data_IF_913099952163
#
_entry.id   IF_913099952163
#
_cell.length_a   1.000
_cell.length_b   1.000
_cell.length_c   1.000
_cell.angle_alpha   90.00
_cell.angle_beta   90.00
_cell.angle_gamma   90.00
#
_symmetry.space_group_name_H-M   'P 1'
#
loop_
_entity.id
_entity.type
_entity.pdbx_description
1 polymer ?
#
# COMPACT_ATOMS: atom_id res chain seq x y z
N UNK A 1 -21.22 -29.75 54.87
CA UNK A 1 -21.64 -29.40 54.19
C UNK A 1 -20.87 -28.46 53.33
N UNK A 2 -19.58 -28.75 53.44
CA UNK A 2 -18.40 -27.72 52.66
C UNK A 2 -17.64 -28.57 51.25
N UNK A 3 -18.16 -30.29 51.29
CA UNK A 3 -17.37 -30.76 50.24
C UNK A 3 -17.84 -30.66 48.80
N UNK A 4 -19.00 -29.54 49.15
CA UNK A 4 -19.47 -29.94 47.34
C UNK A 4 -19.33 -28.59 46.82
N UNK A 5 -19.11 -27.27 47.88
CA UNK A 5 -18.82 -26.18 47.22
C UNK A 5 -17.53 -25.99 46.82
N UNK A 6 -16.26 -26.72 47.44
CA UNK A 6 -14.72 -27.13 46.82
C UNK A 6 -15.11 -27.61 45.38
N UNK A 7 -15.89 -28.22 45.09
CA UNK A 7 -15.77 -28.73 43.68
C UNK A 7 -16.44 -28.03 42.42
N UNK A 8 -17.26 -27.32 43.06
CA UNK A 8 -17.38 -25.97 42.05
C UNK A 8 -16.78 -25.05 41.65
N UNK A 9 -15.87 -25.05 42.24
CA UNK A 9 -14.76 -23.59 42.41
C UNK A 9 -13.58 -24.35 41.06
N UNK A 10 -13.31 -25.66 41.51
CA UNK A 10 -12.28 -25.97 41.03
C UNK A 10 -12.97 -26.65 39.46
N UNK A 11 -13.91 -26.82 39.14
CA UNK A 11 -14.64 -27.10 38.06
C UNK A 11 -14.87 -25.53 36.88
N UNK A 12 -15.16 -24.85 37.38
CA UNK A 12 -14.73 -23.37 37.24
C UNK A 12 -13.77 -22.78 36.69
N UNK A 13 -12.73 -23.19 37.50
CA UNK A 13 -11.08 -22.55 37.04
C UNK A 13 -10.32 -23.27 35.77
N UNK A 14 -10.86 -24.61 35.49
CA UNK A 14 -10.85 -25.42 34.26
C UNK A 14 -11.20 -24.90 32.55
N UNK A 15 -12.60 -23.85 32.80
CA UNK A 15 -12.82 -23.77 31.40
C UNK A 15 -12.80 -22.43 31.13
N UNK A 16 -12.15 -21.34 31.73
CA UNK A 16 -11.64 -20.06 31.36
C UNK A 16 -10.25 -20.14 31.00
N UNK A 17 -9.17 -20.87 30.65
CA UNK A 17 -8.06 -21.43 30.24
C UNK A 17 -7.87 -21.62 28.66
N UNK A 18 -8.99 -21.46 28.07
CA UNK A 18 -8.98 -22.11 26.86
C UNK A 18 -9.11 -21.30 25.57
N UNK A 19 -9.01 -19.99 26.08
CA UNK A 19 -9.56 -19.20 24.91
C UNK A 19 -8.63 -17.88 24.20
N UNK A 20 -7.21 -18.21 25.07
CA UNK A 20 -5.53 -17.90 24.34
C UNK A 20 -5.11 -18.12 23.19
N UNK A 21 -5.59 -17.76 22.39
CA UNK A 21 -5.32 -18.12 20.72
C UNK A 21 -3.74 -17.44 20.77
N UNK A 22 -2.74 -17.79 19.86
CA UNK A 22 -1.88 -16.78 20.11
C UNK A 22 -2.13 -15.64 18.89
N UNK A 23 -2.06 -14.39 19.26
CA UNK A 23 -2.18 -13.77 17.77
C UNK A 23 -0.67 -13.68 17.56
N UNK A 24 -0.87 -14.27 16.25
CA UNK A 24 0.40 -14.01 15.26
C UNK A 24 0.43 -13.18 14.80
N UNK A 25 1.34 -12.16 15.45
CA UNK A 25 1.68 -10.54 15.51
C UNK A 25 2.96 -10.07 13.98
N UNK A 26 2.96 -11.59 13.16
CA UNK A 26 3.35 -11.52 12.43
C UNK A 26 2.65 -11.47 10.86
N UNK A 27 2.56 -9.57 10.71
CA UNK A 27 1.44 -9.27 9.93
C UNK A 27 2.32 -9.67 8.36
N UNK A 28 2.36 -10.56 7.16
CA UNK A 28 2.99 -10.61 6.05
C UNK A 28 2.62 -10.70 4.92
N UNK A 29 2.94 -9.72 4.43
CA UNK A 29 2.36 -9.21 2.76
C UNK A 29 3.91 -9.65 1.62
N UNK A 30 3.30 -10.65 0.92
CA UNK A 30 3.95 -11.36 -0.35
C UNK A 30 2.96 -10.51 -1.57
N UNK A 31 3.75 -10.08 -2.34
CA UNK A 31 3.03 -9.46 -3.48
C UNK A 31 4.07 -9.61 -4.76
N UNK A 32 3.06 -10.48 -5.42
CA UNK A 32 3.51 -10.55 -7.49
C UNK A 32 4.42 -10.03 -7.74
N UNK A 33 6.12 -10.16 -8.42
CA UNK A 33 6.84 -9.40 -8.71
C UNK A 33 6.29 -8.98 -10.23
N UNK A 34 6.61 -7.25 -9.67
CA UNK A 34 6.25 -6.59 -11.20
C UNK A 34 7.87 -6.90 -12.01
N UNK A 35 7.46 -6.84 -13.65
CA UNK A 35 8.28 -6.71 -14.32
C UNK A 35 9.31 -5.71 -14.41
N UNK A 36 10.22 -5.18 -14.97
CA UNK A 36 10.84 -4.30 -15.07
C UNK A 36 10.50 -3.50 -16.46
N UNK A 37 10.47 -1.96 -16.78
CA UNK A 37 10.05 -1.56 -17.30
C UNK A 37 11.66 -1.58 -18.74
N UNK A 38 11.34 -2.00 -19.72
CA UNK A 38 12.02 -2.38 -21.00
C UNK A 38 12.23 -1.12 -21.55
N UNK A 39 10.57 -0.48 -21.97
CA UNK A 39 10.53 0.95 -23.31
C UNK A 39 10.09 2.08 -22.63
N UNK A 40 10.48 3.20 -22.98
CA UNK A 40 9.97 4.77 -22.51
C UNK A 40 8.90 4.07 -22.06
N UNK A 41 7.69 3.87 -23.03
CA UNK A 41 6.38 3.67 -23.01
C UNK A 41 5.88 3.34 -21.97
N UNK A 42 6.57 1.64 -21.61
CA UNK A 42 6.55 1.41 -19.80
C UNK A 42 6.88 2.56 -18.98
N UNK A 43 8.00 2.61 -19.12
CA UNK A 43 8.36 3.54 -18.08
C UNK A 43 7.13 4.83 -17.29
N UNK A 44 6.57 5.10 -18.56
CA UNK A 44 5.50 5.88 -18.39
C UNK A 44 3.98 5.22 -18.08
N UNK A 45 3.77 3.51 -18.19
CA UNK A 45 2.81 2.72 -17.70
C UNK A 45 2.60 3.08 -16.04
N UNK A 46 1.47 3.01 -14.89
CA UNK A 46 1.70 2.74 -14.18
C UNK A 46 2.05 1.00 -13.97
N UNK A 47 2.62 0.44 -13.40
CA UNK A 47 2.99 -1.17 -12.62
C UNK A 47 2.48 -1.42 -11.78
N UNK A 48 1.83 -1.75 -10.97
CA UNK A 48 1.65 -2.71 -9.77
C UNK A 48 1.64 -3.75 -9.71
N UNK A 49 1.73 -4.88 -8.53
CA UNK A 49 1.22 -6.09 -8.28
C UNK A 49 0.05 -6.25 -8.38
N UNK A 50 -1.01 -7.16 -9.25
CA UNK A 50 -2.36 -7.24 -8.83
C UNK A 50 -2.88 -8.16 -7.92
N UNK A 51 -1.86 -8.54 -7.45
CA UNK A 51 -2.21 -9.77 -6.37
C UNK A 51 -1.31 -9.57 -4.88
N UNK A 52 -1.49 -10.19 -3.67
CA UNK A 52 -1.05 -10.09 -2.78
C UNK A 52 -1.50 -11.26 -1.32
N UNK A 53 -0.48 -11.99 -1.02
CA UNK A 53 -0.56 -12.83 -0.40
C UNK A 53 -0.83 -11.87 1.41
N UNK A 54 -1.85 -12.52 1.91
CA UNK A 54 -1.66 -11.93 3.86
C UNK A 54 -1.37 -12.95 4.23
N UNK A 55 -0.37 -13.26 5.25
CA UNK A 55 -0.19 -14.24 5.94
C UNK A 55 -0.09 -15.50 6.04
N UNK A 56 0.50 -15.75 4.58
CA UNK A 56 0.35 -16.70 3.94
C UNK A 56 -1.09 -17.42 3.73
N UNK A 57 -2.50 -16.70 3.77
CA UNK A 57 -3.57 -17.13 3.44
C UNK A 57 -3.58 -17.09 1.81
N UNK A 58 -4.89 -16.80 1.48
CA UNK A 58 -5.10 -17.23 0.04
C UNK A 58 -5.04 -16.07 -0.84
N UNK A 59 -4.19 -15.91 -1.82
CA UNK A 59 -4.32 -14.59 -3.15
C UNK A 59 -5.50 -13.92 -2.93
N UNK A 60 -5.27 -12.82 -2.73
CA UNK A 60 -6.21 -11.07 -2.81
C UNK A 60 -6.27 -10.78 -4.36
N UNK A 61 -6.38 -10.48 -5.15
CA UNK A 61 -6.54 -9.17 -5.94
C UNK A 61 -6.58 -8.09 -5.41
N UNK A 62 -6.16 -7.04 -5.53
CA UNK A 62 -5.29 -5.96 -5.62
C UNK A 62 -5.64 -4.82 -7.16
N UNK A 63 -5.94 -3.82 -7.00
CA UNK A 63 -5.96 -2.72 -7.85
C UNK A 63 -5.54 -1.46 -7.66
N UNK A 64 -5.37 -0.27 -8.40
CA UNK A 64 -4.57 0.38 -8.50
C UNK A 64 -5.53 1.61 -9.43
N UNK A 65 -6.33 2.47 -9.10
CA UNK A 65 -6.47 3.95 -9.55
C UNK A 65 -5.48 5.22 -9.54
N UNK A 66 -5.38 5.53 -11.09
CA UNK A 66 -4.47 6.62 -10.98
C UNK A 66 -5.53 7.79 -10.88
N UNK A 67 -5.10 8.46 -9.85
CA UNK A 67 -5.61 9.68 -9.32
C UNK A 67 -5.89 11.10 -10.32
N UNK A 68 -4.32 11.23 -10.46
CA UNK A 68 -3.90 12.40 -11.19
C UNK A 68 -2.42 12.10 -11.60
N UNK A 69 -1.93 12.74 -12.41
CA UNK A 69 -0.13 12.71 -13.04
C UNK A 69 -0.18 13.91 -13.47
N UNK A 70 1.44 14.03 -13.42
CA UNK A 70 1.87 15.53 -13.11
C UNK A 70 1.55 15.71 -14.73
N UNK A 71 0.96 17.22 -15.01
CA UNK A 71 0.31 17.44 -16.24
C UNK A 71 -0.78 17.19 -16.70
N UNK A 72 -1.62 16.48 -15.61
CA UNK A 72 -3.12 16.17 -15.63
C UNK A 72 -3.81 17.51 -15.55
N UNK A 73 -4.74 18.74 -16.00
CA UNK A 73 -5.59 19.27 -15.62
C UNK A 73 -6.38 18.75 -14.42
N UNK A 74 -6.78 19.83 -13.47
CA UNK A 74 -7.24 19.37 -11.96
C UNK A 74 -8.29 21.20 -11.95
N UNK A 75 -9.64 20.92 -12.68
CA UNK A 75 -10.44 22.05 -12.78
C UNK A 75 -9.67 23.11 -13.65
N UNK A 76 -9.16 24.12 -13.14
CA UNK A 76 -8.70 25.10 -14.05
C UNK A 76 -7.24 25.22 -14.09
N UNK A 77 -6.41 24.37 -13.41
CA UNK A 77 -5.05 24.33 -13.14
C UNK A 77 -4.44 22.87 -13.44
N UNK A 78 -3.01 22.64 -13.17
CA UNK A 78 -2.02 21.60 -13.72
C UNK A 78 -1.59 21.15 -12.94
N UNK A 79 -1.91 19.87 -12.43
CA UNK A 79 -1.41 18.80 -11.25
C UNK A 79 0.28 19.07 -11.73
N UNK A 80 0.86 19.45 -10.20
CA UNK A 80 2.17 19.58 -10.82
C UNK A 80 3.38 20.61 -11.57
N UNK A 81 2.17 22.09 -11.32
CA UNK A 81 2.73 23.22 -12.36
C UNK A 81 3.40 23.79 -11.62
N UNK A 82 4.38 24.37 -11.53
CA UNK A 82 5.38 24.97 -10.42
C UNK A 82 4.66 26.55 -10.87
N UNK A 83 4.41 27.45 -10.14
CA UNK A 83 4.14 28.81 -10.27
C UNK A 83 5.07 29.78 -9.70
N UNK A 84 5.72 30.21 -11.28
CA UNK A 84 6.79 31.63 -10.34
C UNK A 84 5.78 32.73 -9.87
N UNK A 85 6.24 33.25 -8.73
CA UNK A 85 5.72 34.47 -7.55
C UNK A 85 5.34 35.48 -8.58
N UNK A 86 6.41 35.90 -9.76
CA UNK A 86 6.45 36.86 -9.98
C UNK A 86 6.32 37.12 -11.37
N UNK A 87 5.65 36.30 -12.07
CA UNK A 87 5.58 35.78 -13.69
C UNK A 87 4.45 34.96 -13.99
N UNK A 88 3.38 34.15 -13.31
CA UNK A 88 2.35 32.86 -13.07
C UNK A 88 3.21 31.34 -13.24
N UNK A 89 2.21 31.37 -14.17
CA UNK A 89 2.83 29.51 -14.76
C UNK A 89 4.40 29.37 -14.58
N UNK A 90 5.44 28.64 -14.43
CA UNK A 90 6.79 28.61 -14.71
C UNK A 90 6.84 27.74 -15.59
N UNK A 91 6.90 27.92 -17.05
CA UNK A 91 7.30 26.91 -18.53
C UNK A 91 9.21 27.08 -18.11
N UNK A 92 9.58 25.68 -17.72
CA UNK A 92 10.72 25.64 -17.47
C UNK A 92 11.63 26.22 -18.84
N UNK A 93 12.57 26.89 -18.37
CA UNK A 93 13.44 26.97 -20.46
C UNK A 93 13.55 25.97 -20.82
N UNK A 94 13.54 25.69 -22.05
CA UNK A 94 14.30 24.32 -22.66
C UNK A 94 15.76 25.05 -22.68
N UNK A 95 16.53 24.23 -21.63
CA UNK A 95 18.03 24.16 -21.76
C UNK A 95 18.46 23.24 -22.99
N UNK A 96 19.07 24.01 -23.87
CA UNK A 96 19.49 23.18 -24.95
C UNK A 96 20.55 22.53 -24.40
N UNK A 97 20.42 21.17 -24.36
CA UNK A 97 21.52 20.05 -24.44
C UNK A 97 21.64 20.13 -25.92
N UNK A 98 22.78 21.08 -26.33
CA UNK A 98 24.17 21.51 -27.37
C UNK A 98 24.85 20.12 -27.07
N UNK A 99 24.65 18.85 -27.82
CA UNK A 99 25.26 18.00 -28.37
C UNK A 99 27.01 18.49 -28.86
N UNK A 100 27.38 18.90 -27.77
CA UNK A 100 28.86 18.32 -28.25
C UNK A 100 29.80 17.22 -28.36
N UNK A 101 30.34 17.01 -29.59
CA UNK A 101 30.77 15.63 -30.33
C UNK A 101 31.84 15.74 -29.52
#
# INVERSE_FOLDING_TARGET
MYQHALYLIVLGCALSLSACAPVDTRQSMVFTPVTVAKSDTEKRAVRASREVVINGEKSHGIDFHTLLRSGARLGEHIFGALLDHRRGQWRGTPERQHLGL
#
